data_IF_410609477048
#
_entry.id   IF_410609477048
#
_cell.length_a   1.000
_cell.length_b   1.000
_cell.length_c   1.000
_cell.angle_alpha   90.00
_cell.angle_beta   90.00
_cell.angle_gamma   90.00
#
_symmetry.space_group_name_H-M   'P 1'
#
loop_
_entity.id
_entity.type
_entity.pdbx_description
1 polymer ?
#
# COMPACT_ATOMS: atom_id res chain seq x y z
N UNK A 1 -14.12 -13.75 -3.59
CA UNK A 1 -14.47 -13.03 -2.32
C UNK A 1 -14.73 -11.43 -3.29
N UNK A 2 -13.78 -11.25 -4.00
CA UNK A 2 -13.81 -9.65 -4.41
C UNK A 2 -14.82 -9.28 -5.26
N UNK A 3 -15.29 -10.02 -5.84
CA UNK A 3 -16.52 -10.42 -7.44
C UNK A 3 -17.91 -9.93 -6.01
N UNK A 4 -17.98 -11.25 -4.85
CA UNK A 4 -18.67 -10.81 -4.16
C UNK A 4 -18.92 -9.48 -3.24
N UNK A 5 -17.54 -9.27 -2.87
CA UNK A 5 -17.86 -7.70 -1.97
C UNK A 5 -17.43 -7.04 -3.27
N UNK A 6 -17.94 -6.85 -4.22
CA UNK A 6 -18.47 -5.36 -5.47
C UNK A 6 -20.24 -5.79 -5.15
N UNK A 7 -20.36 -6.93 -5.31
CA UNK A 7 -21.90 -6.95 -5.36
C UNK A 7 -22.99 -6.42 -4.45
N UNK A 8 -22.20 -7.17 -2.82
CA UNK A 8 -22.50 -6.80 -1.17
C UNK A 8 -21.72 -5.50 -0.63
N UNK A 9 -21.16 -5.49 -0.62
CA UNK A 9 -20.03 -4.89 0.38
C UNK A 9 -19.11 -5.75 0.71
N UNK A 10 -17.83 -5.21 1.63
CA UNK A 10 -17.05 -5.91 2.31
C UNK A 10 -17.80 -6.54 3.56
N UNK A 11 -18.34 -5.71 4.14
CA UNK A 11 -18.85 -6.14 5.40
C UNK A 11 -19.88 -7.11 5.68
N UNK A 12 -20.65 -7.50 4.22
CA UNK A 12 -21.52 -8.42 4.40
C UNK A 12 -20.74 -9.65 4.17
N UNK A 13 -19.66 -9.84 3.54
CA UNK A 13 -18.40 -10.83 3.66
C UNK A 13 -19.04 -11.97 4.93
N UNK A 14 -18.76 -13.25 4.22
CA UNK A 14 -18.23 -14.15 4.88
C UNK A 14 -17.83 -15.39 4.40
N UNK A 15 -17.56 -16.32 5.39
CA UNK A 15 -16.78 -17.33 4.49
C UNK A 15 -17.39 -18.18 4.42
N UNK A 16 -18.49 -18.35 5.05
CA UNK A 16 -19.51 -19.74 4.71
C UNK A 16 -20.55 -19.10 3.39
N UNK A 17 -20.59 -17.49 3.10
CA UNK A 17 -20.95 -17.82 1.41
C UNK A 17 -20.01 -17.68 0.78
N UNK A 18 -18.90 -17.36 0.88
CA UNK A 18 -17.67 -17.41 0.17
C UNK A 18 -17.64 -19.71 -0.07
N UNK A 19 -18.04 -20.12 1.03
CA UNK A 19 -17.37 -21.24 0.44
C UNK A 19 -18.61 -22.32 -0.02
N UNK A 20 -20.39 -22.16 -0.22
CA UNK A 20 -21.35 -22.03 -0.96
C UNK A 20 -20.57 -21.68 -2.24
N UNK A 21 -20.55 -20.53 -2.82
CA UNK A 21 -20.10 -19.85 -3.69
C UNK A 21 -19.25 -20.58 -4.48
N UNK A 22 -18.09 -21.26 -3.59
CA UNK A 22 -17.08 -22.01 -4.43
C UNK A 22 -17.61 -23.54 -4.60
N UNK A 23 -18.42 -23.69 -4.01
CA UNK A 23 -18.88 -25.49 -3.76
C UNK A 23 -17.88 -26.28 -3.27
N UNK A 24 -16.97 -25.57 -2.52
CA UNK A 24 -16.33 -26.23 -1.34
C UNK A 24 -17.05 -26.36 0.63
N UNK A 25 -16.45 -27.58 0.68
CA UNK A 25 -16.52 -27.22 2.52
C UNK A 25 -15.95 -25.87 2.98
N UNK A 26 -16.96 -25.52 4.06
CA UNK A 26 -16.20 -24.14 4.76
C UNK A 26 -15.04 -24.79 5.65
N UNK A 27 -14.61 -26.25 6.19
CA UNK A 27 -13.62 -26.37 6.65
C UNK A 27 -12.20 -26.06 5.87
N UNK A 28 -11.79 -26.49 4.76
CA UNK A 28 -11.42 -26.74 3.83
C UNK A 28 -11.04 -25.47 3.01
N UNK A 29 -12.27 -24.10 3.05
CA UNK A 29 -11.95 -22.63 2.63
C UNK A 29 -11.14 -22.33 3.94
N UNK A 30 -11.33 -22.16 5.33
CA UNK A 30 -11.27 -21.85 6.68
C UNK A 30 -9.25 -22.78 7.15
N UNK A 31 -9.02 -23.93 6.66
CA UNK A 31 -7.65 -23.87 6.52
C UNK A 31 -6.64 -23.53 5.58
N UNK A 32 -7.32 -22.47 4.58
CA UNK A 32 -6.36 -21.69 3.52
C UNK A 32 -6.49 -19.85 4.38
N UNK A 33 -8.54 -19.68 4.71
CA UNK A 33 -8.38 -18.73 5.09
C UNK A 33 -9.21 -18.60 6.63
N UNK A 34 -8.70 -18.81 7.95
CA UNK A 34 -9.62 -17.95 8.78
C UNK A 34 -10.40 -17.52 8.90
N UNK A 35 -10.16 -16.11 8.36
CA UNK A 35 -11.47 -15.10 8.54
C UNK A 35 -11.37 -14.08 7.12
N UNK A 36 -12.19 -13.49 6.95
CA UNK A 36 -12.08 -12.24 6.06
C UNK A 36 -10.94 -11.65 6.24
N UNK A 37 -10.20 -11.50 7.50
CA UNK A 37 -9.11 -10.25 7.36
C UNK A 37 -7.78 -10.91 6.83
N UNK A 38 -7.46 -12.32 6.88
CA UNK A 38 -6.61 -13.20 6.06
C UNK A 38 -6.99 -13.03 4.77
N UNK A 39 -8.27 -12.79 4.27
CA UNK A 39 -8.26 -12.83 2.78
C UNK A 39 -7.91 -11.15 2.48
N UNK A 40 -8.31 -10.18 3.19
CA UNK A 40 -8.08 -8.76 2.87
C UNK A 40 -6.14 -8.84 2.74
N UNK A 41 -5.60 -9.55 3.84
CA UNK A 41 -3.96 -9.85 4.15
C UNK A 41 -3.52 -10.08 2.63
N UNK A 42 -4.21 -11.25 1.98
CA UNK A 42 -3.83 -11.92 1.03
C UNK A 42 -3.97 -10.86 -0.63
N UNK A 43 -4.79 -10.08 -0.19
CA UNK A 43 -4.95 -8.89 -1.29
C UNK A 43 -3.64 -8.13 -1.43
N UNK A 44 -3.45 -7.40 -0.09
CA UNK A 44 -2.49 -6.30 -0.06
C UNK A 44 -1.17 -6.86 -0.07
N UNK A 45 -1.13 -8.57 0.37
CA UNK A 45 0.49 -9.62 -0.33
C UNK A 45 0.13 -9.04 -1.70
N UNK A 46 -0.52 -9.70 -2.21
CA UNK A 46 -0.57 -9.86 -3.90
C UNK A 46 -0.06 -8.39 -4.18
N UNK A 47 -0.79 -7.37 -4.01
CA UNK A 47 -0.43 -6.40 -4.49
C UNK A 47 1.55 -5.66 -4.10
N UNK A 48 1.83 -5.96 -2.95
CA UNK A 48 3.24 -6.09 -2.94
C UNK A 48 4.12 -6.86 -3.21
N UNK A 49 3.49 -8.03 -3.70
CA UNK A 49 4.54 -9.25 -5.06
C UNK A 49 4.27 -8.56 -6.14
N UNK A 50 3.23 -7.50 -6.85
CA UNK A 50 2.90 -6.94 -7.87
C UNK A 50 4.12 -5.97 -7.67
N UNK A 51 4.06 -5.17 -6.88
CA UNK A 51 5.25 -4.03 -6.50
C UNK A 51 6.82 -4.35 -7.00
N UNK A 52 7.07 -5.58 -6.05
CA UNK A 52 8.61 -6.19 -6.40
C UNK A 52 8.64 -6.98 -7.42
N UNK A 53 7.70 -7.62 -8.23
CA UNK A 53 8.08 -8.06 -9.41
C UNK A 53 8.93 -7.51 -10.43
N UNK A 54 9.45 -8.16 -11.34
CA UNK A 54 10.30 -7.76 -12.22
C UNK A 54 9.95 -6.14 -12.88
N UNK A 55 10.94 -5.50 -12.83
CA UNK A 55 10.44 -4.27 -13.51
C UNK A 55 11.08 -4.13 -15.05
N UNK A 56 10.49 -3.08 -15.78
CA UNK A 56 10.82 -2.76 -17.11
C UNK A 56 12.44 -2.50 -16.98
N UNK A 57 12.79 -2.63 -18.51
CA UNK A 57 14.33 -1.57 -18.57
C UNK A 57 14.18 -0.46 -18.40
N UNK A 58 15.57 -0.55 -17.94
CA UNK A 58 15.38 0.92 -17.44
C UNK A 58 15.03 1.54 -16.02
N UNK A 59 14.42 0.93 -15.08
CA UNK A 59 14.40 0.90 -13.79
C UNK A 59 15.64 1.35 -12.69
N UNK A 60 16.46 0.17 -12.90
CA UNK A 60 17.80 0.55 -12.46
C UNK A 60 18.42 1.97 -12.86
N UNK A 61 18.03 2.73 -13.85
CA UNK A 61 19.05 4.04 -14.49
C UNK A 61 18.14 4.95 -13.58
N UNK A 62 16.94 4.80 -13.47
CA UNK A 62 15.83 5.43 -12.54
C UNK A 62 16.70 6.50 -11.51
N UNK A 63 16.47 7.19 -11.01
CA UNK A 63 16.69 8.27 -10.05
C UNK A 63 16.05 7.33 -8.52
N UNK A 64 16.36 7.21 -7.19
CA UNK A 64 15.69 7.04 -6.09
C UNK A 64 14.13 7.35 -5.86
N UNK A 65 14.10 8.63 -6.27
CA UNK A 65 13.01 9.33 -6.79
C UNK A 65 11.65 8.43 -6.98
N UNK A 66 12.67 8.71 -8.86
CA UNK A 66 11.65 8.01 -9.63
C UNK A 66 11.33 6.52 -9.66
N UNK A 67 12.03 6.03 -8.50
CA UNK A 67 12.03 4.03 -8.38
C UNK A 67 10.44 4.14 -7.34
N UNK A 68 10.73 5.00 -6.26
CA UNK A 68 9.63 5.17 -5.52
C UNK A 68 8.55 5.41 -5.96
N UNK A 69 8.04 6.23 -6.63
CA UNK A 69 7.21 6.59 -7.59
C UNK A 69 6.72 5.14 -8.21
N UNK A 70 7.35 4.92 -9.03
CA UNK A 70 7.09 3.58 -9.86
C UNK A 70 6.77 2.63 -8.99
N UNK A 71 7.23 2.28 -7.77
CA UNK A 71 6.92 1.17 -7.22
C UNK A 71 5.63 1.31 -6.15
N UNK A 72 5.91 2.52 -6.05
CA UNK A 72 4.26 3.36 -4.91
C UNK A 72 2.73 2.97 -6.20
N UNK A 73 3.38 3.62 -6.98
CA UNK A 73 2.18 3.27 -8.34
C UNK A 73 1.88 1.49 -8.68
N UNK A 74 2.70 0.74 -9.14
CA UNK A 74 2.53 -0.71 -8.87
C UNK A 74 1.48 -0.79 -8.02
N UNK A 75 1.75 -0.99 -6.59
CA UNK A 75 1.05 -1.69 -5.68
C UNK A 75 -0.14 -1.02 -5.75
N UNK A 76 -0.66 0.72 -6.00
CA UNK A 76 -1.84 1.00 -6.02
C UNK A 76 -2.36 0.33 -7.03
N UNK A 77 -1.65 0.56 -8.46
CA UNK A 77 -2.62 -0.04 -9.39
C UNK A 77 -3.10 -1.66 -9.50
N UNK A 78 -2.03 -2.44 -8.96
CA UNK A 78 -2.69 -3.62 -8.81
C UNK A 78 -4.11 -4.37 -7.81
N UNK A 79 -4.49 -2.79 -7.39
CA UNK A 79 -5.43 -3.07 -6.34
C UNK A 79 -6.70 -2.11 -6.92
N UNK A 80 -6.43 -1.42 -7.89
CA UNK A 80 -7.25 -0.62 -8.56
C UNK A 80 -8.50 -0.76 -8.93
N UNK A 81 -8.18 -2.65 -9.67
CA UNK A 81 -9.40 -2.99 -10.61
C UNK A 81 -11.09 -3.14 -9.31
N UNK A 82 -10.31 -3.30 -8.15
CA UNK A 82 -10.79 -3.40 -6.68
C UNK A 82 -11.08 -2.16 -5.59
N UNK A 83 -10.69 -0.87 -5.94
CA UNK A 83 -10.45 0.03 -5.42
C UNK A 83 -11.68 0.11 -3.70
N UNK A 84 -13.25 0.02 -4.63
CA UNK A 84 -14.43 0.58 -3.54
C UNK A 84 -14.04 -0.66 -2.38
N UNK A 85 -13.61 -2.05 -2.59
CA UNK A 85 -13.33 -3.20 -1.82
C UNK A 85 -12.47 -3.00 -1.32
N UNK A 86 -11.19 -2.71 -1.50
CA UNK A 86 -9.52 -2.18 -1.21
C UNK A 86 -10.15 -1.24 0.01
N UNK A 87 -10.84 0.10 -0.17
CA UNK A 87 -11.15 0.80 0.52
C UNK A 87 -12.03 0.37 1.54
N UNK A 88 -13.14 -0.39 1.43
CA UNK A 88 -14.10 -0.78 2.47
C UNK A 88 -13.38 -2.18 3.32
N UNK A 89 -12.41 -2.36 3.26
CA UNK A 89 -11.11 -3.41 3.74
C UNK A 89 -10.29 -2.63 5.01
N UNK A 90 -9.85 -1.89 4.19
CA UNK A 90 -9.01 -0.70 5.35
C UNK A 90 -9.92 0.00 5.91
N UNK A 91 -11.33 0.19 6.04
CA UNK A 91 -11.91 1.16 6.92
C UNK A 91 -12.39 0.16 7.92
N UNK A 92 -12.95 -1.25 7.67
CA UNK A 92 -13.17 -1.82 8.19
C UNK A 92 -12.11 -2.39 9.48
N UNK A 93 -10.72 -2.65 8.79
CA UNK A 93 -9.25 -2.61 9.84
C UNK A 93 -9.38 -1.77 10.43
N UNK A 94 -9.61 -0.31 10.07
CA UNK A 94 -9.37 0.96 11.33
C UNK A 94 -10.37 0.77 12.33
N UNK A 95 -11.76 0.29 12.07
CA UNK A 95 -12.65 0.44 13.19
C UNK A 95 -12.63 0.49 14.52
N UNK A 96 -12.51 0.86 15.45
CA UNK A 96 -12.25 1.13 16.80
C UNK A 96 -12.53 0.14 17.64
N UNK A 97 -13.17 -0.90 18.11
CA UNK A 97 -13.55 -1.97 18.37
C UNK A 97 -12.79 -2.85 17.57
N UNK A 98 -12.05 -2.63 16.67
CA UNK A 98 -10.69 -4.03 16.08
C UNK A 98 -9.35 -3.36 16.95
N UNK A 99 -9.39 -2.92 17.87
CA UNK A 99 -7.76 -2.72 18.72
C UNK A 99 -6.93 -3.84 18.29
N UNK A 100 -6.89 -4.68 18.05
CA UNK A 100 -5.89 -6.10 18.17
C UNK A 100 -5.73 -6.26 16.60
N UNK A 101 -6.33 -5.58 15.75
CA UNK A 101 -5.90 -5.95 14.48
C UNK A 101 -4.96 -4.35 14.54
N UNK A 102 -4.67 -3.64 14.69
CA UNK A 102 -3.80 -2.58 14.53
C UNK A 102 -2.66 -2.94 14.56
N UNK A 103 -1.95 -3.97 15.80
CA UNK A 103 -0.70 -4.37 16.09
C UNK A 103 -0.10 -4.94 14.57
N UNK A 104 -0.92 -5.97 13.95
CA UNK A 104 -0.60 -6.69 12.52
C UNK A 104 -0.36 -5.58 11.39
N UNK A 105 -1.37 -4.72 11.65
CA UNK A 105 -1.45 -3.69 10.35
C UNK A 105 -0.43 -2.87 10.95
N UNK A 106 0.28 -2.13 11.58
CA UNK A 106 1.23 -1.53 11.64
C UNK A 106 2.48 -2.45 10.92
N UNK A 107 2.84 -3.69 11.47
CA UNK A 107 3.89 -4.48 11.35
C UNK A 107 3.62 -4.71 9.85
N UNK A 108 2.81 -4.96 8.96
CA UNK A 108 2.56 -5.07 7.51
C UNK A 108 2.64 -3.45 6.64
N UNK A 109 2.15 -2.40 7.78
CA UNK A 109 2.82 -1.37 7.01
C UNK A 109 3.91 -1.06 6.97
N UNK A 110 5.21 -1.17 8.17
CA UNK A 110 6.39 -1.07 8.61
C UNK A 110 7.09 -2.19 7.61
N UNK A 111 6.95 -3.38 7.24
CA UNK A 111 7.49 -4.39 6.21
C UNK A 111 7.47 -3.81 4.78
N UNK A 112 5.95 -3.43 4.58
CA UNK A 112 5.66 -2.77 3.18
C UNK A 112 6.76 -1.43 2.74
N UNK A 113 6.88 -0.57 4.09
CA UNK A 113 7.82 0.09 3.87
C UNK A 113 9.63 0.30 3.36
N UNK A 114 9.55 -0.82 4.28
CA UNK A 114 11.39 -1.38 4.25
C UNK A 114 11.70 -1.49 2.74
N UNK A 115 10.51 -2.89 2.45
CA UNK A 115 10.99 -3.42 0.95
C UNK A 115 10.35 -2.76 0.07
N UNK A 116 9.86 -1.08 -0.03
CA UNK A 116 9.78 -0.25 -0.66
C UNK A 116 10.81 0.85 -0.87
N UNK A 117 11.57 1.11 0.18
CA UNK A 117 13.03 1.57 0.31
C UNK A 117 13.69 0.42 0.04
N UNK A 118 14.21 -0.74 0.28
CA UNK A 118 15.49 -1.53 -0.37
C UNK A 118 14.76 -1.86 -1.78
N UNK A 119 13.72 -2.01 -3.07
CA UNK A 119 13.92 -1.72 -3.98
C UNK A 119 13.78 -0.82 -4.81
N UNK A 120 13.73 0.48 -3.88
CA UNK A 120 14.01 1.63 -4.46
C UNK A 120 15.61 2.01 -4.53
N UNK A 121 16.43 0.70 -4.00
CA UNK A 121 17.84 0.90 -3.51
C UNK A 121 18.13 2.16 -2.46
N UNK A 122 17.41 2.91 -1.37
CA UNK A 122 17.91 3.73 -0.31
C UNK A 122 18.59 2.93 0.90
N UNK A 123 19.61 2.96 0.81
CA UNK A 123 21.39 2.94 1.59
C UNK A 123 21.35 3.13 2.89
N UNK A 124 20.81 4.26 3.21
CA UNK A 124 21.24 5.37 4.14
C UNK A 124 20.83 4.29 5.75
N UNK A 125 21.74 4.96 6.31
CA UNK A 125 22.05 4.02 7.90
C UNK A 125 21.50 5.26 9.24
N UNK A 126 21.33 4.53 10.16
CA UNK A 126 21.15 5.28 11.06
C UNK A 126 20.26 6.38 11.28
N UNK A 127 20.49 7.55 11.95
CA UNK A 127 18.78 8.59 12.09
C UNK A 127 18.35 9.03 10.48
N UNK A 128 18.74 9.05 9.68
CA UNK A 128 18.73 9.42 8.03
C UNK A 128 17.75 7.94 7.19
N UNK A 129 18.19 6.68 8.10
CA UNK A 129 17.05 5.91 7.99
C UNK A 129 15.66 6.23 8.43
N UNK A 130 15.86 6.45 9.75
CA UNK A 130 14.44 6.72 10.09
C UNK A 130 13.72 7.74 9.67
N UNK A 131 14.28 8.77 9.52
CA UNK A 131 13.82 9.92 8.59
C UNK A 131 13.04 9.97 7.44
N UNK A 132 14.10 8.82 6.89
CA UNK A 132 13.45 8.01 5.38
C UNK A 132 12.37 7.59 5.30
N UNK A 133 12.28 6.29 6.31
CA UNK A 133 11.06 5.86 6.94
C UNK A 133 10.16 6.31 7.46
N UNK A 134 10.16 7.14 8.24
CA UNK A 134 8.59 7.87 8.56
C UNK A 134 8.13 8.84 7.51
N UNK A 135 9.20 9.36 6.79
CA UNK A 135 8.55 10.12 5.41
C UNK A 135 8.52 9.44 4.72
N UNK A 136 8.60 8.26 4.06
CA UNK A 136 7.78 7.08 3.38
C UNK A 136 6.63 6.68 3.72
N UNK A 137 6.18 6.68 5.17
CA UNK A 137 5.17 5.93 5.70
C UNK A 137 4.14 7.22 5.71
N UNK A 138 4.44 8.44 5.78
CA UNK A 138 3.90 9.50 5.90
C UNK A 138 3.22 9.34 4.23
N UNK A 139 3.82 9.34 3.29
CA UNK A 139 3.62 9.98 1.83
C UNK A 139 2.68 8.31 1.36
N UNK A 140 2.90 7.46 2.25
CA UNK A 140 1.96 6.11 1.56
C UNK A 140 1.14 6.43 2.00
N UNK A 141 0.48 6.84 3.52
CA UNK A 141 -0.71 6.75 3.85
C UNK A 141 -1.18 7.92 3.76
N UNK A 142 -0.52 8.71 3.51
CA UNK A 142 -1.46 10.45 2.61
C UNK A 142 -1.73 9.98 1.28
N UNK A 143 -0.84 9.51 0.38
CA UNK A 143 -1.21 8.79 -0.90
C UNK A 143 -2.50 7.77 -1.18
N UNK A 144 -2.46 6.89 -0.39
CA UNK A 144 -3.27 5.93 -0.12
C UNK A 144 -5.10 6.70 0.50
N UNK A 145 -5.02 7.48 1.06
CA UNK A 145 -6.20 8.33 1.07
C UNK A 145 -6.72 9.09 -0.09
N UNK A 146 -5.50 9.90 -0.40
CA UNK A 146 -6.11 10.52 -1.94
C UNK A 146 -6.71 8.99 -2.83
N UNK A 147 -6.15 8.15 -3.11
CA UNK A 147 -6.21 6.65 -3.61
C UNK A 147 -7.53 6.19 -3.42
N UNK A 148 -7.87 5.80 -2.42
CA UNK A 148 -9.34 5.46 -1.92
C UNK A 148 -10.33 6.50 -2.57
N UNK A 149 -10.55 7.86 -2.76
CA UNK A 149 -11.43 8.28 -2.96
C UNK A 149 -10.72 9.24 -4.64
N UNK A 150 -10.08 8.37 -5.05
CA UNK A 150 -9.81 8.77 -6.76
C UNK A 150 -10.50 7.95 -7.85
N UNK A 151 -11.26 8.59 -8.23
CA UNK A 151 -12.47 8.28 -9.31
C UNK A 151 -12.07 8.94 -10.99
N UNK A 152 -10.62 9.28 -10.92
CA UNK A 152 -9.83 9.82 -12.10
C UNK A 152 -9.74 8.54 -12.74
N UNK A 153 -9.53 8.81 -14.03
CA UNK A 153 -9.09 7.71 -15.21
C UNK A 153 -7.59 7.60 -15.31
N UNK A 154 -7.42 6.41 -15.25
CA UNK A 154 -5.61 6.02 -14.97
C UNK A 154 -5.18 6.33 -13.03
N UNK A 155 -5.77 6.93 -12.23
CA UNK A 155 -5.90 7.26 -11.24
C UNK A 155 -4.52 8.73 -10.92
N UNK A 156 -4.99 9.74 -12.40
CA UNK A 156 -4.56 10.74 -11.99
C UNK A 156 -4.29 11.94 -11.35
N UNK A 157 -5.43 11.77 -10.83
CA UNK A 157 -5.27 12.43 -9.25
C UNK A 157 -3.92 12.22 -7.92
N UNK A 158 -4.06 10.82 -7.88
CA UNK A 158 -3.03 10.00 -7.29
C UNK A 158 -1.71 10.13 -7.84
N UNK A 159 -1.41 10.09 -9.03
CA UNK A 159 -0.07 9.71 -9.60
C UNK A 159 0.28 11.46 -9.27
N UNK A 160 -0.56 12.66 -9.74
CA UNK A 160 -0.10 13.74 -9.50
C UNK A 160 0.51 13.88 -8.12
N UNK A 161 -0.65 13.62 -7.04
CA UNK A 161 -0.58 13.85 -5.95
C UNK A 161 0.77 13.65 -5.45
N UNK A 162 1.54 12.01 -5.79
CA UNK A 162 2.55 11.98 -5.37
C UNK A 162 3.73 12.42 -5.61
N UNK A 163 3.67 13.03 -7.18
CA UNK A 163 4.92 13.44 -8.00
C UNK A 163 5.21 14.92 -6.80
N UNK A 164 4.12 15.87 -6.74
CA UNK A 164 4.55 17.03 -5.80
C UNK A 164 4.57 16.72 -4.71
N UNK A 165 4.39 15.98 -3.93
CA UNK A 165 5.14 15.63 -2.51
C UNK A 165 6.23 14.76 -2.51
N UNK A 166 6.80 14.46 -3.37
CA UNK A 166 8.15 14.38 -3.55
C UNK A 166 8.81 15.41 -3.45
N UNK A 167 8.72 15.82 -5.07
CA UNK A 167 9.49 17.29 -5.46
C UNK A 167 9.08 18.48 -4.36
N UNK A 168 8.05 18.68 -3.51
CA UNK A 168 8.34 19.54 -2.29
C UNK A 168 9.17 18.66 -1.21
N UNK A 169 9.74 17.48 -0.81
CA UNK A 169 10.53 16.84 0.09
C UNK A 169 11.57 17.20 -0.22
N UNK A 170 12.24 16.65 -1.96
CA UNK A 170 13.14 17.37 -2.09
C UNK A 170 13.77 19.02 -2.42
N UNK A 171 12.94 19.77 -2.27
CA UNK A 171 13.32 21.67 -1.90
C UNK A 171 13.39 21.41 -0.43
N UNK A 172 12.54 20.62 0.20
CA UNK A 172 13.39 21.01 1.69
C UNK A 172 14.64 20.66 1.81
N UNK A 173 15.42 19.67 1.27
CA UNK A 173 15.97 19.08 1.78
C UNK A 173 17.33 19.12 1.41
N UNK A 174 17.57 19.83 0.07
CA UNK A 174 17.98 21.06 -0.57
C UNK A 174 18.50 22.41 0.47
N UNK A 175 17.17 22.83 1.04
CA UNK A 175 17.14 24.07 1.61
C UNK A 175 18.09 24.03 2.79
N UNK A 176 17.35 22.49 3.61
CA UNK A 176 18.19 22.22 5.10
C UNK A 176 19.54 22.21 4.86
N UNK A 177 19.90 21.45 3.65
CA UNK A 177 21.20 21.27 3.56
C UNK A 177 22.17 22.19 3.30
N UNK A 178 21.65 23.32 2.40
CA UNK A 178 22.01 24.87 2.39
C UNK A 178 22.40 25.34 3.50
N UNK A 179 22.01 25.15 4.75
CA UNK A 179 22.04 26.18 5.66
C UNK A 179 22.80 24.90 6.46
N UNK A 180 23.11 24.18 6.68
CA UNK A 180 24.26 23.60 7.37
C UNK A 180 25.53 23.76 6.75
N UNK A 181 25.95 24.10 5.79
CA UNK A 181 27.15 24.27 5.15
C UNK A 181 27.39 26.40 5.68
N UNK A 182 26.13 26.70 6.07
CA UNK A 182 26.98 28.36 6.61
C UNK A 182 27.39 28.74 7.63
N UNK A 183 27.05 27.55 9.07
CA UNK A 183 27.51 27.72 9.95
C UNK A 183 28.71 26.52 10.50
#
# INVERSE_FOLDING_TARGET
ALALAEESGWASLGLSALAGLLCMPLAELHDVYRDTDAIADAWFARATRTMLAPHPEGFTQLNPKQRIVHLMLRWFDALAPHRRVTAEMLAAKMHPPHVHHWGPMVFNLSRLIQLLRDAAGLRAGGRRRQLEEIGLTALFLMTLRVWCGDDTQDQARTRRFIGRRLNGAERLMVQLCANDRED
#
